data_IF_760629206742
#
_entry.id   IF_760629206742
#
_cell.length_a   1.000
_cell.length_b   1.000
_cell.length_c   1.000
_cell.angle_alpha   90.00
_cell.angle_beta   90.00
_cell.angle_gamma   90.00
#
_symmetry.space_group_name_H-M   'P 1'
#
loop_
_entity.id
_entity.type
_entity.pdbx_description
1 polymer ?
#
# COMPACT_ATOMS: atom_id res chain seq x y z
N UNK A 1 20.56 -4.99 -20.34
CA UNK A 1 21.95 -5.48 -20.79
C UNK A 1 22.13 -6.77 -21.67
N UNK A 2 22.80 -6.85 -22.11
CA UNK A 2 23.35 -8.21 -23.01
C UNK A 2 23.11 -9.12 -22.39
N UNK A 3 23.41 -9.58 -21.40
CA UNK A 3 23.24 -10.44 -20.72
C UNK A 3 22.01 -10.69 -20.07
N UNK A 4 21.08 -9.60 -19.58
CA UNK A 4 20.00 -9.92 -19.09
C UNK A 4 19.10 -9.99 -20.52
N UNK A 5 18.95 -9.74 -21.38
CA UNK A 5 18.76 -10.59 -23.20
C UNK A 5 18.63 -11.55 -23.03
N UNK A 6 19.69 -12.05 -23.41
CA UNK A 6 20.36 -13.27 -23.26
C UNK A 6 19.43 -14.29 -21.70
N UNK A 7 19.88 -14.11 -20.57
CA UNK A 7 18.80 -14.20 -19.99
C UNK A 7 17.43 -14.71 -19.82
N UNK A 8 16.82 -13.48 -20.70
CA UNK A 8 15.68 -13.91 -20.43
C UNK A 8 14.96 -14.49 -21.60
N UNK A 9 15.77 -14.66 -22.86
CA UNK A 9 15.43 -15.59 -24.20
C UNK A 9 15.84 -16.99 -23.68
N UNK A 10 17.08 -17.40 -22.70
CA UNK A 10 17.04 -18.86 -22.25
C UNK A 10 15.78 -19.49 -21.65
N UNK A 11 14.90 -18.44 -21.00
CA UNK A 11 13.54 -19.31 -21.00
C UNK A 11 12.43 -19.42 -21.40
N UNK A 12 12.80 -19.08 -22.75
CA UNK A 12 11.62 -19.34 -24.08
C UNK A 12 11.55 -20.90 -23.77
N UNK A 13 10.42 -21.14 -23.76
CA UNK A 13 9.80 -22.89 -23.94
C UNK A 13 10.68 -23.52 -22.62
N UNK A 14 10.95 -22.86 -21.50
CA UNK A 14 11.33 -23.64 -20.18
C UNK A 14 10.03 -23.34 -19.04
N UNK A 15 9.66 -24.47 -18.36
CA UNK A 15 8.96 -24.06 -17.22
C UNK A 15 9.03 -22.48 -16.29
N UNK A 16 8.16 -22.16 -15.94
CA UNK A 16 8.50 -20.79 -15.21
C UNK A 16 9.51 -21.36 -13.53
N UNK A 17 10.53 -20.28 -13.53
CA UNK A 17 11.12 -20.60 -11.86
C UNK A 17 10.70 -19.90 -11.48
N UNK A 18 9.64 -19.88 -10.29
CA UNK A 18 9.64 -19.55 -9.24
C UNK A 18 10.49 -18.95 -7.74
N UNK A 19 11.24 -19.41 -7.78
CA UNK A 19 12.45 -19.12 -7.30
C UNK A 19 13.74 -17.83 -7.95
N UNK A 20 13.32 -17.71 -8.99
CA UNK A 20 13.69 -16.10 -9.20
C UNK A 20 13.31 -14.78 -8.70
N UNK A 21 14.14 -13.89 -8.02
CA UNK A 21 13.50 -13.21 -8.07
C UNK A 21 13.75 -11.57 -8.77
N UNK A 22 12.63 -10.77 -8.90
CA UNK A 22 12.73 -9.82 -9.19
C UNK A 22 13.53 -8.74 -9.09
N UNK A 23 13.85 -8.78 -7.86
CA UNK A 23 14.64 -7.56 -6.56
C UNK A 23 15.89 -8.54 -6.16
N UNK A 24 16.60 -7.60 -5.96
CA UNK A 24 18.31 -8.62 -5.20
C UNK A 24 17.76 -8.12 -3.64
N UNK A 25 18.17 -8.76 -2.61
CA UNK A 25 18.03 -8.87 -1.11
C UNK A 25 18.31 -7.78 -0.63
N UNK A 26 19.60 -7.18 -0.87
CA UNK A 26 19.51 -5.75 -0.13
C UNK A 26 18.44 -4.59 -0.53
N UNK A 27 17.92 -4.85 -1.07
CA UNK A 27 16.44 -3.99 -1.86
C UNK A 27 15.43 -3.71 -0.75
N UNK A 28 15.19 -2.64 -0.23
CA UNK A 28 14.26 -2.17 0.78
C UNK A 28 13.43 -1.65 0.00
N UNK A 29 12.63 -3.02 -0.17
CA UNK A 29 11.19 -2.84 -1.11
C UNK A 29 10.78 -4.49 -0.93
N UNK A 30 9.42 -4.64 -1.50
CA UNK A 30 8.58 -5.65 -1.85
C UNK A 30 8.06 -5.20 -3.11
N UNK A 31 7.43 -6.60 -3.53
CA UNK A 31 6.83 -6.78 -4.94
C UNK A 31 5.12 -7.72 -4.69
N UNK A 32 4.40 -7.68 -5.66
CA UNK A 32 3.73 -8.81 -6.05
C UNK A 32 4.14 -9.09 -7.69
N UNK A 33 4.12 -9.86 -7.99
CA UNK A 33 4.34 -10.28 -9.42
C UNK A 33 3.03 -11.16 -9.87
N UNK A 34 2.21 -10.58 -10.96
CA UNK A 34 0.78 -10.95 -10.97
C UNK A 34 0.67 -12.01 -11.92
N UNK A 35 2.08 -12.51 -12.84
CA UNK A 35 2.35 -13.79 -13.90
C UNK A 35 2.31 -14.70 -12.82
N UNK A 36 3.35 -14.77 -11.11
CA UNK A 36 3.41 -15.88 -10.69
C UNK A 36 2.39 -15.83 -9.55
N UNK A 37 1.46 -14.74 -9.03
CA UNK A 37 0.81 -14.77 -7.73
C UNK A 37 1.27 -14.95 -6.85
N UNK A 38 2.37 -14.13 -6.76
CA UNK A 38 3.44 -14.35 -5.60
C UNK A 38 3.41 -13.02 -5.04
N UNK A 39 3.62 -12.89 -3.60
CA UNK A 39 4.24 -11.50 -2.92
C UNK A 39 6.11 -11.88 -2.61
N UNK A 40 6.93 -10.60 -2.67
CA UNK A 40 8.13 -10.90 -2.64
C UNK A 40 8.60 -10.29 -1.62
N UNK A 41 9.52 -10.42 -0.86
CA UNK A 41 10.24 -9.31 0.24
C UNK A 41 11.56 -9.62 0.40
N UNK A 42 12.66 -8.96 -0.21
CA UNK A 42 13.74 -8.80 -0.27
C UNK A 42 14.04 -8.47 1.61
N UNK A 43 15.24 -9.43 2.22
CA UNK A 43 15.69 -9.44 3.49
C UNK A 43 16.19 -7.75 3.93
N UNK A 44 15.91 -6.88 3.27
CA UNK A 44 16.19 -5.56 3.50
C UNK A 44 15.24 -4.71 4.00
N UNK A 45 13.90 -5.15 3.44
CA UNK A 45 12.69 -4.87 4.41
C UNK A 45 12.74 -5.21 5.95
N UNK A 46 12.60 -6.11 5.82
CA UNK A 46 12.83 -6.99 7.20
C UNK A 46 13.58 -6.52 8.21
N UNK A 47 13.32 -4.81 8.50
CA UNK A 47 14.45 -4.02 9.61
C UNK A 47 13.86 -2.44 9.84
N UNK A 48 14.01 -1.68 10.71
CA UNK A 48 13.65 -0.76 11.04
C UNK A 48 13.40 0.12 9.89
N UNK A 49 12.38 1.06 9.70
CA UNK A 49 10.88 1.41 10.22
C UNK A 49 10.28 0.20 10.22
N UNK A 50 10.25 -0.69 9.44
CA UNK A 50 9.09 -1.71 8.76
C UNK A 50 8.58 -2.46 9.68
N UNK A 51 9.73 -3.26 10.44
CA UNK A 51 10.19 -4.43 11.10
C UNK A 51 11.21 -4.28 12.29
N UNK A 52 10.94 -4.09 13.27
CA UNK A 52 11.26 -4.89 14.63
C UNK A 52 11.30 -5.54 15.41
N UNK A 53 12.14 -6.64 15.82
CA UNK A 53 11.77 -7.55 16.44
C UNK A 53 11.39 -7.61 17.96
N UNK A 54 11.91 -6.21 18.78
CA UNK A 54 12.03 -5.31 19.43
C UNK A 54 10.81 -4.30 20.05
N UNK A 55 10.40 -4.06 18.54
CA UNK A 55 8.87 -3.20 18.59
C UNK A 55 7.80 -4.35 19.26
N UNK A 56 6.53 -3.75 19.82
CA UNK A 56 5.55 -4.43 19.88
C UNK A 56 4.63 -4.96 18.65
N UNK A 57 3.51 -5.37 18.35
CA UNK A 57 2.92 -6.40 17.28
C UNK A 57 2.24 -5.09 17.09
N UNK A 58 1.40 -4.22 17.51
CA UNK A 58 0.43 -3.11 16.32
C UNK A 58 2.19 -2.21 15.97
N UNK A 59 3.32 -1.87 15.99
CA UNK A 59 3.88 -1.34 15.39
C UNK A 59 4.32 -1.87 14.04
N UNK A 60 5.07 -3.13 14.15
CA UNK A 60 5.14 -4.40 13.43
C UNK A 60 3.84 -4.27 12.52
N UNK A 61 2.63 -4.25 12.72
CA UNK A 61 1.55 -4.64 11.73
C UNK A 61 1.54 -3.16 10.70
N UNK A 62 1.91 -1.97 11.45
CA UNK A 62 1.00 -1.21 11.00
C UNK A 62 2.13 -0.31 10.47
N UNK A 63 3.78 -1.30 10.04
CA UNK A 63 4.88 -1.25 9.54
C UNK A 63 4.97 -2.36 8.46
N UNK A 64 5.27 -3.31 8.51
CA UNK A 64 5.44 -4.64 7.89
C UNK A 64 4.63 -5.17 7.32
N UNK A 65 3.50 -5.10 8.18
CA UNK A 65 1.99 -5.81 8.17
C UNK A 65 1.47 -4.92 7.12
N UNK A 66 1.35 -3.49 7.30
CA UNK A 66 0.66 -2.86 5.86
C UNK A 66 1.45 -3.32 4.84
N UNK A 67 2.57 -3.46 4.63
CA UNK A 67 3.44 -3.64 3.24
C UNK A 67 3.06 -4.75 2.68
N UNK A 68 2.43 -6.14 3.75
CA UNK A 68 2.18 -7.45 3.38
C UNK A 68 0.77 -7.16 2.67
N UNK A 69 0.10 -6.20 3.17
CA UNK A 69 -1.90 -6.27 2.54
C UNK A 69 -1.52 -5.39 1.52
N UNK A 70 -0.84 -4.21 1.17
CA UNK A 70 -0.23 -3.69 0.20
C UNK A 70 0.11 -4.88 -1.03
N UNK A 71 1.19 -5.90 -0.91
CA UNK A 71 1.44 -6.49 -1.85
C UNK A 71 0.79 -7.50 -2.34
N UNK A 72 -0.32 -8.16 -1.01
CA UNK A 72 -1.60 -9.11 -1.27
C UNK A 72 -2.73 -8.04 -1.87
N UNK A 73 -2.94 -6.97 -1.99
CA UNK A 73 -3.83 -5.76 -2.44
C UNK A 73 -3.59 -5.43 -4.21
N UNK A 74 -2.22 -5.87 -4.46
CA UNK A 74 -2.44 -5.54 -5.58
C UNK A 74 -2.31 -6.56 -6.83
N UNK A 75 -2.43 -8.01 -6.37
CA UNK A 75 -3.54 -8.99 -7.21
C UNK A 75 -5.11 -8.46 -7.09
N UNK A 76 -5.57 -7.03 -6.53
CA UNK A 76 -6.69 -6.70 -7.18
C UNK A 76 -7.31 -5.53 -7.00
N UNK A 77 -5.73 -4.54 -7.86
CA UNK A 77 -5.64 -3.24 -7.75
C UNK A 77 -6.26 -3.24 -9.74
N UNK A 78 -5.92 -2.10 -9.88
CA UNK A 78 -6.17 -1.76 -11.33
C UNK A 78 -5.59 -2.45 -12.55
N UNK A 79 -4.52 -3.28 -11.80
CA UNK A 79 -3.71 -3.54 -12.97
C UNK A 79 -3.65 -5.38 -13.10
N UNK A 80 -3.37 -5.75 -11.59
CA UNK A 80 -3.43 -7.10 -11.01
C UNK A 80 -4.62 -7.86 -11.15
N UNK A 81 -6.21 -7.01 -11.09
CA UNK A 81 -7.21 -7.48 -11.31
C UNK A 81 -7.18 -8.21 -12.64
N UNK A 82 -6.66 -7.58 -13.49
CA UNK A 82 -6.55 -8.24 -14.67
C UNK A 82 -5.86 -9.65 -15.07
N UNK A 83 -5.23 -10.41 -14.02
CA UNK A 83 -4.68 -12.11 -13.76
C UNK A 83 -5.46 -12.46 -13.21
N UNK A 84 -5.70 -13.70 -13.47
CA UNK A 84 -7.02 -14.80 -12.79
C UNK A 84 -5.52 -15.48 -12.09
N UNK A 85 -5.67 -16.74 -11.17
CA UNK A 85 -4.94 -16.98 -9.71
C UNK A 85 -3.68 -17.84 -10.49
N UNK A 86 -3.87 -18.03 -11.71
CA UNK A 86 -2.47 -18.79 -12.22
C UNK A 86 -1.33 -18.19 -13.27
N UNK A 87 -2.00 -16.31 -13.07
CA UNK A 87 -1.09 -15.74 -13.59
C UNK A 87 -1.26 -15.33 -15.14
N UNK A 88 -2.76 -15.83 -15.97
CA UNK A 88 -3.31 -15.67 -16.72
C UNK A 88 -4.04 -14.33 -17.15
N UNK A 89 -3.17 -13.24 -18.02
CA UNK A 89 -4.34 -12.18 -18.28
C UNK A 89 -5.55 -12.63 -18.64
N UNK A 90 -6.68 -12.22 -17.78
CA UNK A 90 -8.30 -12.98 -18.03
C UNK A 90 -8.89 -11.85 -17.39
N UNK A 91 -9.93 -11.66 -17.93
CA UNK A 91 -11.07 -11.35 -17.29
C UNK A 91 -11.86 -11.84 -16.54
N UNK A 92 -12.01 -12.27 -15.54
CA UNK A 92 -13.18 -12.93 -14.28
C UNK A 92 -13.56 -11.98 -13.20
N UNK A 93 -13.88 -10.78 -13.70
CA UNK A 93 -15.02 -9.80 -12.78
C UNK A 93 -16.30 -10.19 -14.13
N UNK A 94 -17.13 -10.33 -12.74
CA UNK A 94 -18.49 -10.00 -13.46
C UNK A 94 -18.96 -8.48 -14.29
N UNK A 95 -19.75 -7.78 -14.80
CA UNK A 95 -19.36 -6.53 -15.47
C UNK A 95 -20.38 -5.49 -14.23
N UNK A 96 -20.76 -6.48 -13.22
CA UNK A 96 -21.08 -5.88 -11.64
C UNK A 96 -20.60 -5.37 -11.12
N UNK A 97 -19.66 -5.90 -11.23
CA UNK A 97 -18.36 -6.29 -9.90
C UNK A 97 -16.94 -4.46 -10.77
N UNK A 98 -16.63 -4.94 -12.16
CA UNK A 98 -15.92 -4.48 -12.55
C UNK A 98 -16.61 -2.59 -12.68
N UNK A 99 -18.16 -2.48 -12.89
CA UNK A 99 -18.48 -1.40 -12.21
C UNK A 99 -18.70 -0.85 -10.75
N UNK A 100 -18.98 -1.48 -9.99
CA UNK A 100 -18.62 -1.56 -8.94
C UNK A 100 -17.00 -0.75 -8.58
N UNK A 101 -15.97 -1.39 -8.78
CA UNK A 101 -15.09 -1.33 -8.41
C UNK A 101 -14.51 -0.19 -9.30
N UNK A 102 -14.79 0.37 -10.41
CA UNK A 102 -14.45 1.31 -11.59
C UNK A 102 -15.37 2.56 -10.62
N UNK A 103 -16.46 3.00 -9.45
CA UNK A 103 -17.14 3.25 -8.94
C UNK A 103 -16.19 3.86 -7.77
N UNK A 104 -15.77 3.12 -6.87
CA UNK A 104 -14.76 3.31 -5.95
C UNK A 104 -13.77 4.18 -6.21
N UNK A 105 -13.09 3.31 -7.45
CA UNK A 105 -11.35 3.18 -7.44
C UNK A 105 -12.09 5.24 -8.73
N UNK A 106 -12.78 5.31 -8.98
CA UNK A 106 -13.13 7.29 -9.51
C UNK A 106 -12.71 7.77 -8.00
N UNK A 107 -13.35 7.49 -6.87
CA UNK A 107 -13.25 8.07 -5.96
C UNK A 107 -12.18 8.40 -5.28
N UNK A 108 -11.31 7.50 -5.34
CA UNK A 108 -9.85 7.55 -4.61
C UNK A 108 -8.98 8.50 -5.63
N UNK A 109 -9.35 8.37 -7.40
CA UNK A 109 -8.20 9.24 -8.28
C UNK A 109 -8.95 10.82 -7.91
N UNK A 110 -10.27 11.10 -7.95
CA UNK A 110 -10.22 12.28 -7.15
C UNK A 110 -9.89 12.72 -6.05
N UNK A 111 -9.72 11.67 -4.98
CA UNK A 111 -8.96 12.18 -3.96
C UNK A 111 -7.52 12.66 -4.14
N UNK A 112 -7.12 11.87 -4.55
CA UNK A 112 -5.51 12.23 -4.97
C UNK A 112 -4.71 13.12 -5.43
N UNK A 113 -6.34 13.49 -7.01
CA UNK A 113 -5.75 14.50 -7.69
C UNK A 113 -6.29 15.87 -7.21
N UNK A 114 -6.55 15.75 -5.89
CA UNK A 114 -7.29 16.62 -4.93
C UNK A 114 -5.87 17.10 -4.13
N UNK A 115 -4.75 16.25 -3.99
CA UNK A 115 -3.80 16.90 -3.12
C UNK A 115 -2.25 17.61 -4.11
N UNK A 116 -2.29 18.52 -3.27
CA UNK A 116 -0.93 19.48 -3.82
C UNK A 116 0.46 19.22 -2.80
N UNK A 117 1.92 19.50 -3.06
CA UNK A 117 2.65 19.70 -2.23
C UNK A 117 2.73 20.98 -1.84
N UNK A 118 4.10 21.18 -1.13
CA UNK A 118 3.96 22.45 -0.73
C UNK A 118 4.14 23.95 -1.75
N UNK A 119 4.63 23.45 -2.74
CA UNK A 119 4.99 24.48 -3.86
C UNK A 119 3.74 24.40 -5.13
N UNK A 120 2.98 23.88 -4.92
CA UNK A 120 1.62 23.54 -5.33
C UNK A 120 1.77 22.14 -6.87
N UNK A 121 2.29 21.45 -6.59
CA UNK A 121 2.38 20.36 -7.31
C UNK A 121 1.50 19.74 -7.40
N UNK A 122 0.57 19.20 -8.38
CA UNK A 122 -0.81 18.40 -8.44
C UNK A 122 -0.14 16.81 -8.41
N UNK A 123 -0.70 15.63 -7.81
CA UNK A 123 -1.00 14.39 -7.87
C UNK A 123 -1.49 14.32 -9.02
N UNK A 124 -0.95 13.38 -9.64
CA UNK A 124 -1.74 12.86 -10.96
C UNK A 124 -2.59 10.89 -10.09
N UNK A 125 -3.76 11.50 -9.64
CA UNK A 125 -4.78 10.24 -8.89
C UNK A 125 -4.52 9.00 -9.64
N UNK A 126 -4.91 8.98 -11.17
CA UNK A 126 -5.09 8.13 -12.31
C UNK A 126 -3.45 7.03 -12.39
N UNK A 127 -2.43 8.25 -12.22
CA UNK A 127 -1.10 7.22 -12.47
C UNK A 127 -0.63 6.88 -11.31
N UNK A 128 -0.95 7.42 -10.39
CA UNK A 128 -0.82 6.44 -8.47
C UNK A 128 -1.73 5.80 -8.11
N UNK A 129 -2.90 5.26 -9.16
CA UNK A 129 -4.02 4.81 -8.38
C UNK A 129 -3.88 3.46 -8.11
N UNK A 130 -2.90 2.17 -8.74
CA UNK A 130 -2.57 1.16 -8.08
C UNK A 130 -1.98 0.65 -6.97
N UNK A 131 -1.32 1.88 -6.21
CA UNK A 131 -0.65 1.75 -5.25
C UNK A 131 -1.40 2.56 -4.40
N UNK A 132 -2.50 3.51 -4.51
CA UNK A 132 -3.14 4.26 -3.94
C UNK A 132 -4.48 3.09 -3.37
N UNK A 133 -4.73 2.00 -4.18
CA UNK A 133 -5.84 1.17 -3.81
C UNK A 133 -4.68 -0.33 -2.75
N UNK A 134 -3.83 -0.13 -3.45
CA UNK A 134 -2.62 -1.32 -2.02
C UNK A 134 -2.28 -0.59 -0.65
N UNK A 135 -2.12 0.58 -0.89
CA UNK A 135 -2.05 1.17 0.88
C UNK A 135 -3.62 1.08 0.98
N UNK A 136 -4.52 1.63 0.70
CA UNK A 136 -5.80 1.15 1.19
C UNK A 136 -6.38 0.17 2.11
N UNK A 137 -6.33 -1.16 0.61
CA UNK A 137 -6.47 -2.40 1.18
C UNK A 137 -5.29 -2.90 2.45
N UNK A 138 -4.16 -2.94 2.15
CA UNK A 138 -3.16 -3.15 2.83
C UNK A 138 -3.16 -2.33 4.51
N UNK A 139 -3.57 -1.37 4.30
CA UNK A 139 -3.30 -0.81 5.92
C UNK A 139 -4.53 -1.26 6.66
N UNK A 140 -5.36 -1.44 5.86
CA UNK A 140 -7.24 -1.33 6.53
C UNK A 140 -6.63 -3.19 7.03
N UNK A 141 -6.61 -3.78 6.07
CA UNK A 141 -6.15 -5.89 6.04
C UNK A 141 -5.50 -6.00 7.20
N UNK A 142 -4.28 -5.31 7.60
CA UNK A 142 -3.03 -5.27 8.56
C UNK A 142 -3.53 -4.57 10.07
N UNK A 143 -5.02 -3.62 9.85
CA UNK A 143 -5.26 -3.22 11.00
C UNK A 143 -5.87 -4.12 11.66
N UNK A 144 -6.80 -5.14 10.84
CA UNK A 144 -8.10 -5.95 11.23
C UNK A 144 -7.35 -7.51 11.77
N UNK A 145 -6.09 -7.09 11.01
CA UNK A 145 -5.43 -8.54 11.24
C UNK A 145 -4.53 -8.18 12.96
N UNK A 146 -4.55 -6.94 12.91
CA UNK A 146 -3.59 -7.07 14.56
C UNK A 146 -4.78 -7.15 15.65
N UNK A 147 -6.07 -6.57 15.24
CA UNK A 147 -7.21 -6.80 15.99
C UNK A 147 -7.42 -7.86 16.37
N UNK A 148 -7.17 -8.64 15.56
CA UNK A 148 -7.59 -10.27 15.71
C UNK A 148 -6.70 -11.03 16.51
N UNK A 149 -5.46 -10.72 15.90
CA UNK A 149 -4.13 -11.54 16.85
C UNK A 149 -4.31 -10.40 18.19
N UNK A 150 -4.83 -9.29 18.61
CA UNK A 150 -4.45 -8.94 19.96
C UNK A 150 -5.97 -9.04 20.77
N UNK A 151 -7.01 -9.83 20.57
CA UNK A 151 -8.45 -9.91 21.12
C UNK A 151 -8.09 -10.52 22.27
N UNK A 152 -8.92 -10.21 23.17
CA UNK A 152 -8.79 -10.55 24.46
C UNK A 152 -7.44 -10.17 25.14
N UNK A 153 -6.47 -9.45 24.63
CA UNK A 153 -5.29 -9.35 25.28
C UNK A 153 -5.83 -7.98 25.83
N UNK A 154 -4.95 -7.15 27.11
CA UNK A 154 -4.92 -6.17 27.43
C UNK A 154 -4.01 -5.23 26.29
N UNK A 155 -4.63 -3.73 26.27
CA UNK A 155 -4.30 -2.77 26.11
C UNK A 155 -3.38 -1.56 26.61
N UNK A 156 -1.86 -1.81 27.08
CA UNK A 156 -1.38 -0.99 27.84
C UNK A 156 -1.38 0.26 27.04
N UNK A 157 -1.61 1.80 27.65
CA UNK A 157 -0.79 2.81 27.10
C UNK A 157 0.71 2.58 26.93
N UNK A 158 1.39 2.87 26.05
CA UNK A 158 2.69 2.99 26.19
C UNK A 158 2.66 4.12 25.12
N UNK A 159 4.28 5.09 26.46
CA UNK A 159 4.32 6.19 25.92
C UNK A 159 2.88 7.45 25.73
N UNK A 160 1.88 7.00 26.59
CA UNK A 160 0.62 7.97 26.36
C UNK A 160 -0.10 7.19 24.79
N UNK A 161 -0.04 6.46 24.17
CA UNK A 161 -0.80 6.16 23.25
C UNK A 161 -1.37 4.86 23.48
N UNK A 162 -2.39 4.57 23.24
CA UNK A 162 -3.06 3.45 22.93
C UNK A 162 -2.84 2.34 21.58
N UNK A 163 -2.80 1.20 21.46
CA UNK A 163 -2.67 0.07 20.58
C UNK A 163 -2.66 0.58 18.72
N UNK A 164 -4.06 0.98 18.83
CA UNK A 164 -4.61 1.71 17.32
C UNK A 164 -4.06 2.89 17.03
N UNK A 165 -3.61 3.76 18.00
CA UNK A 165 -2.86 4.64 17.69
C UNK A 165 -1.33 4.51 17.43
N UNK A 166 -0.99 3.63 18.44
CA UNK A 166 1.13 3.08 17.55
C UNK A 166 0.48 2.21 16.20
N UNK A 167 -0.24 1.35 16.24
CA UNK A 167 -0.29 1.01 14.36
C UNK A 167 0.00 2.25 13.48
N UNK A 168 -1.13 3.44 13.58
CA UNK A 168 -1.06 4.21 12.50
C UNK A 168 -0.17 5.13 12.74
N UNK A 169 0.56 5.39 13.91
CA UNK A 169 1.60 6.14 13.84
C UNK A 169 2.94 5.36 13.42
N UNK A 170 3.23 4.41 13.34
CA UNK A 170 4.25 3.81 12.83
C UNK A 170 3.82 3.50 11.27
N UNK A 171 2.68 3.29 10.72
CA UNK A 171 2.51 3.53 9.28
C UNK A 171 3.40 4.99 8.92
N UNK A 172 2.77 6.09 9.49
CA UNK A 172 3.55 7.08 8.95
C UNK A 172 4.77 7.43 9.48
N UNK A 173 5.60 6.44 10.15
CA UNK A 173 6.68 6.52 10.10
C UNK A 173 7.41 6.50 9.41
N UNK A 174 7.01 4.86 8.51
CA UNK A 174 7.72 4.79 7.28
C UNK A 174 7.56 5.35 6.54
N UNK A 175 7.01 6.37 6.08
CA UNK A 175 6.78 7.48 5.16
C UNK A 175 7.38 8.94 5.22
N UNK A 176 8.15 8.99 7.02
CA UNK A 176 8.84 10.12 6.93
C UNK A 176 10.20 10.07 6.20
N UNK A 177 9.75 10.78 4.93
CA UNK A 177 11.10 11.17 3.94
C UNK A 177 10.75 12.35 3.32
N UNK A 178 12.05 12.92 3.26
CA UNK A 178 12.43 14.48 2.24
C UNK A 178 12.90 14.02 1.11
N UNK A 179 12.60 14.90 -0.03
CA UNK A 179 12.93 15.06 -1.11
C UNK A 179 13.45 16.07 -1.70
N UNK A 180 14.94 16.51 -2.29
CA UNK A 180 15.14 17.66 -2.86
C UNK A 180 13.70 17.88 -3.82
N UNK A 181 13.59 19.48 -3.83
CA UNK A 181 12.48 19.82 -4.89
C UNK A 181 12.44 19.60 -6.10
N UNK A 182 13.72 19.47 -6.75
CA UNK A 182 13.66 18.58 -7.91
C UNK A 182 13.66 16.97 -8.06
N UNK A 183 13.71 15.96 -7.22
CA UNK A 183 13.93 14.57 -7.08
C UNK A 183 12.28 14.62 -6.85
N UNK A 184 11.51 15.39 -5.86
CA UNK A 184 9.88 15.54 -5.66
C UNK A 184 8.77 15.57 -7.19
N UNK A 185 9.63 16.45 -7.78
CA UNK A 185 9.02 16.91 -9.41
C UNK A 185 8.94 15.64 -10.22
N UNK A 186 10.63 14.79 -10.45
CA UNK A 186 11.15 13.89 -10.86
C UNK A 186 9.94 12.81 -10.58
N UNK A 187 10.03 12.63 -9.54
CA UNK A 187 8.98 11.71 -8.56
C UNK A 187 7.67 11.94 -9.40
N UNK A 188 6.97 12.77 -9.16
CA UNK A 188 5.23 13.25 -9.48
C UNK A 188 5.17 13.00 -10.63
N UNK A 189 6.59 12.88 -11.48
CA UNK A 189 6.40 12.78 -13.09
C UNK A 189 6.27 11.24 -13.75
N UNK A 190 7.27 10.55 -13.07
CA UNK A 190 7.18 9.59 -13.76
C UNK A 190 7.16 8.20 -12.33
N UNK A 191 7.19 8.43 -11.09
CA UNK A 191 7.19 7.27 -10.28
C UNK A 191 5.37 6.88 -10.16
N UNK A 192 5.06 5.88 -10.01
CA UNK A 192 3.39 5.38 -10.13
C UNK A 192 3.08 4.90 -8.72
N UNK A 193 3.73 5.82 -7.61
CA UNK A 193 3.66 5.85 -6.36
C UNK A 193 3.05 7.51 -5.70
N UNK A 194 2.04 7.65 -5.04
CA UNK A 194 2.49 9.35 -4.81
C UNK A 194 3.48 9.46 -3.52
N UNK A 195 4.14 10.85 -3.55
CA UNK A 195 4.96 11.35 -2.82
C UNK A 195 4.78 10.59 -1.03
N UNK A 196 5.62 10.58 -0.26
CA UNK A 196 5.39 9.57 0.46
C UNK A 196 4.72 10.74 1.92
N UNK A 197 4.94 11.74 1.96
CA UNK A 197 2.99 12.37 2.83
C UNK A 197 1.93 12.38 2.19
N UNK A 198 1.60 12.15 0.89
CA UNK A 198 0.20 11.78 0.82
C UNK A 198 -0.06 10.03 1.01
N UNK A 199 1.24 9.05 1.02
CA UNK A 199 0.80 7.96 1.32
C UNK A 199 0.50 7.85 2.57
N UNK A 200 1.25 8.53 3.57
CA UNK A 200 1.15 8.66 4.80
C UNK A 200 -0.54 9.01 5.33
N UNK A 201 -1.19 9.65 4.88
CA UNK A 201 -2.36 10.43 4.83
C UNK A 201 -3.40 10.17 4.00
N UNK A 202 -3.41 9.65 2.94
CA UNK A 202 -4.26 9.37 1.77
C UNK A 202 -5.14 8.10 2.24
N UNK A 203 -4.55 7.34 2.80
CA UNK A 203 -5.58 5.71 3.21
C UNK A 203 -5.55 5.54 4.73
N UNK A 204 -5.00 6.16 5.64
CA UNK A 204 -5.70 6.52 7.06
C UNK A 204 -6.98 7.23 6.61
N UNK A 205 -7.50 8.09 6.20
CA UNK A 205 -8.02 9.46 6.06
C UNK A 205 -9.65 8.77 5.32
N UNK A 206 -9.51 7.74 4.79
CA UNK A 206 -10.96 6.45 4.38
C UNK A 206 -11.23 5.65 5.52
N UNK A 207 -10.27 5.70 6.81
CA UNK A 207 -10.47 4.42 7.74
C UNK A 207 -11.25 5.08 8.96
N UNK A 208 -12.35 4.49 9.43
CA UNK A 208 -13.54 5.29 10.19
C UNK A 208 -12.31 4.75 11.73
N UNK A 209 -11.69 3.63 11.85
CA UNK A 209 -10.70 3.27 13.04
C UNK A 209 -9.56 4.11 13.11
N UNK A 210 -9.09 4.95 12.12
CA UNK A 210 -8.03 5.74 12.62
C UNK A 210 -8.84 6.73 13.06
N UNK A 211 -9.66 7.58 12.40
CA UNK A 211 -11.20 8.56 12.89
C UNK A 211 -11.25 8.39 14.65
N UNK A 212 -11.72 6.93 14.54
CA UNK A 212 -12.07 6.39 16.15
C UNK A 212 -10.67 6.76 16.99
N UNK A 213 -9.43 5.95 16.80
CA UNK A 213 -8.35 6.45 17.27
C UNK A 213 -7.94 7.60 18.17
N UNK A 214 -8.07 8.58 17.02
CA UNK A 214 -7.55 10.15 17.17
C UNK A 214 -8.40 10.89 17.46
N UNK A 215 -9.93 10.12 17.96
CA UNK A 215 -11.02 11.18 18.33
C UNK A 215 -11.25 12.06 17.57
N UNK A 216 -10.97 11.58 15.77
CA UNK A 216 -11.33 12.74 14.61
C UNK A 216 -13.20 13.02 14.79
N UNK A 217 -13.05 13.57 13.89
CA UNK A 217 -14.70 14.38 13.56
C UNK A 217 -15.07 14.37 12.43
N UNK A 218 -16.24 14.38 11.84
CA UNK A 218 -16.72 14.73 10.34
C UNK A 218 -16.37 16.34 10.43
N UNK A 219 -15.31 16.47 9.56
CA UNK A 219 -14.89 17.77 8.81
C UNK A 219 -13.26 18.33 9.38
N UNK A 220 -12.66 17.46 9.76
CA UNK A 220 -11.37 17.52 10.38
C UNK A 220 -11.06 16.77 9.19
N UNK A 221 -9.23 17.43 8.96
CA UNK A 221 -8.43 17.31 7.35
C UNK A 221 -8.57 16.15 7.53
N UNK A 222 -8.24 14.96 7.95
CA UNK A 222 -7.61 13.68 7.71
C UNK A 222 -9.25 12.62 7.93
N UNK A 223 -10.23 13.19 7.89
CA UNK A 223 -11.71 12.18 7.97
C UNK A 223 -12.48 12.61 6.87
N UNK A 224 -12.50 11.78 5.94
CA UNK A 224 -13.33 11.41 5.19
C UNK A 224 -14.39 10.78 5.06
N UNK A 225 -16.00 11.18 5.22
CA UNK A 225 -17.21 11.00 5.09
C UNK A 225 -17.61 10.94 3.92
N UNK A 226 -19.30 9.54 4.15
CA UNK A 226 -20.18 9.42 3.13
C UNK A 226 -19.56 9.27 1.70
N UNK A 227 -20.08 9.87 0.55
CA UNK A 227 -19.20 9.92 -0.85
C UNK A 227 -18.32 10.11 -0.82
N UNK A 228 -17.63 11.10 0.13
CA UNK A 228 -16.19 10.92 -0.01
C UNK A 228 -15.14 10.04 0.48
N UNK A 229 -15.55 9.08 1.17
CA UNK A 229 -15.04 7.93 1.85
C UNK A 229 -14.82 7.01 0.86
N UNK A 230 -13.64 6.68 0.73
CA UNK A 230 -13.36 5.16 -0.46
C UNK A 230 -13.02 3.64 0.44
N UNK A 231 -14.69 3.26 0.17
CA UNK A 231 -14.14 1.61 1.30
C UNK A 231 -14.12 0.81 -0.04
N UNK A 232 -13.01 -0.47 -0.56
CA UNK A 232 -13.17 -0.56 -2.05
C UNK A 232 -13.37 -2.27 -1.82
N UNK A 233 -12.43 -3.11 -0.29
CA UNK A 233 -12.05 -4.06 0.50
C UNK A 233 -12.84 -4.02 1.60
#
# INVERSE_FOLDING_TARGET
TEFNYKWNLSKIGKPVDKTEWGMPPQMVNAYYNPLQNEIVFPAAILQPPFFDPNATDEMNYGGIGAVIGHEMTHGYDDQGSRFGPTGKFENWWSDADSKGFKALTGKLVAQFDGYRTADGQKINGNHTLGENIADLGGLATAYDAMKKATEGTPDPMTDGLTRDQRFFLNWATVWRRNFTPEELKNRIATDEHAPAQFRAIGAPSNLPTFAAAFSCKPGDAMVRTGDQQVVIW
#
